data_IF_731886461080
#
_entry.id   IF_731886461080
#
_cell.length_a   1.000
_cell.length_b   1.000
_cell.length_c   1.000
_cell.angle_alpha   90.00
_cell.angle_beta   90.00
_cell.angle_gamma   90.00
#
_symmetry.space_group_name_H-M   'P 1'
#
loop_
_entity.id
_entity.type
_entity.pdbx_description
1 polymer ?
#
# COMPACT_ATOMS: atom_id res chain seq x y z
N UNK A 1 34.70 -31.50 -26.31
CA UNK A 1 36.04 -30.46 -25.90
C UNK A 1 35.44 -29.21 -26.12
N UNK A 2 36.37 -28.15 -25.30
CA UNK A 2 35.90 -27.57 -24.54
C UNK A 2 35.56 -25.82 -24.66
N UNK A 3 35.27 -24.69 -23.81
CA UNK A 3 35.32 -24.18 -22.43
C UNK A 3 34.56 -23.50 -22.22
N UNK A 4 34.13 -23.22 -20.97
CA UNK A 4 34.52 -22.43 -19.96
C UNK A 4 35.48 -21.42 -19.70
N UNK A 5 35.17 -19.82 -19.60
CA UNK A 5 35.78 -19.17 -19.47
C UNK A 5 34.41 -18.54 -18.77
N UNK A 6 34.73 -18.04 -16.78
CA UNK A 6 35.83 -17.78 -15.94
C UNK A 6 36.57 -15.97 -16.35
N UNK A 7 36.05 -15.05 -15.33
CA UNK A 7 37.44 -14.23 -14.83
C UNK A 7 36.77 -13.75 -13.64
N UNK A 8 37.55 -14.66 -12.35
CA UNK A 8 37.66 -14.14 -11.52
C UNK A 8 38.67 -13.00 -11.58
N UNK A 9 39.34 -12.24 -10.08
CA UNK A 9 40.36 -11.77 -10.23
C UNK A 9 40.66 -10.52 -9.89
N UNK A 10 41.30 -9.57 -9.33
CA UNK A 10 42.09 -9.83 -7.84
C UNK A 10 42.10 -9.12 -6.79
N UNK A 11 42.15 -9.46 -5.87
CA UNK A 11 42.18 -8.77 -4.46
C UNK A 11 43.56 -8.41 -3.58
N UNK A 12 43.55 -7.62 -2.63
CA UNK A 12 45.08 -7.03 -1.88
C UNK A 12 45.21 -5.91 -1.89
N UNK A 13 44.99 -5.19 -0.85
CA UNK A 13 45.97 -4.29 -0.25
C UNK A 13 44.96 -3.94 0.91
N UNK A 14 45.22 -4.41 2.09
CA UNK A 14 45.10 -4.13 3.49
C UNK A 14 43.78 -3.72 4.30
N UNK A 15 43.33 -4.66 4.79
CA UNK A 15 42.88 -4.82 6.36
C UNK A 15 43.54 -5.85 7.40
N UNK A 16 43.86 -5.81 8.65
CA UNK A 16 44.54 -6.93 9.28
C UNK A 16 43.71 -7.93 10.12
N UNK A 17 43.72 -8.62 10.39
CA UNK A 17 43.12 -10.23 11.17
C UNK A 17 42.85 -9.54 12.61
N UNK A 18 41.95 -8.91 13.38
CA UNK A 18 41.53 -9.51 14.58
C UNK A 18 40.04 -9.40 14.85
N UNK A 19 39.55 -10.77 14.97
CA UNK A 19 38.15 -11.28 15.75
C UNK A 19 37.11 -10.99 15.29
N UNK A 20 36.13 -12.20 15.08
CA UNK A 20 34.83 -12.06 14.31
C UNK A 20 35.10 -11.39 12.89
N UNK A 21 35.21 -12.26 11.92
CA UNK A 21 34.01 -11.95 10.87
C UNK A 21 32.71 -11.88 11.99
N UNK A 22 32.19 -10.98 11.67
CA UNK A 22 30.67 -10.38 11.67
C UNK A 22 30.70 -10.88 10.04
N UNK A 23 30.18 -11.96 9.91
CA UNK A 23 29.49 -13.18 8.94
C UNK A 23 28.77 -11.90 8.37
N UNK A 24 28.11 -11.21 7.22
CA UNK A 24 27.26 -10.26 6.54
C UNK A 24 26.29 -11.45 6.60
N UNK A 25 25.17 -10.94 7.04
CA UNK A 25 23.88 -12.31 7.09
C UNK A 25 24.12 -12.48 5.32
N UNK A 26 23.76 -13.68 4.62
CA UNK A 26 23.85 -13.67 3.20
C UNK A 26 22.37 -13.78 3.12
N UNK A 27 21.89 -12.87 2.18
CA UNK A 27 20.32 -12.40 2.20
C UNK A 27 19.46 -13.82 0.83
N UNK A 28 18.50 -14.05 1.72
CA UNK A 28 17.43 -15.23 1.27
C UNK A 28 17.30 -14.83 -0.40
N UNK A 29 17.72 -15.71 -1.31
CA UNK A 29 17.17 -15.33 -2.37
C UNK A 29 15.78 -14.67 -3.02
N UNK A 30 15.10 -15.14 -1.89
CA UNK A 30 13.42 -14.47 -2.42
C UNK A 30 13.35 -13.10 -1.81
N UNK A 31 13.94 -12.41 -0.62
CA UNK A 31 14.50 -11.21 -0.29
C UNK A 31 15.31 -10.34 -1.01
N UNK A 32 15.84 -10.87 -1.72
CA UNK A 32 17.06 -10.13 -2.98
C UNK A 32 16.47 -8.82 -3.57
N UNK A 33 15.13 -9.77 -4.48
CA UNK A 33 14.59 -8.83 -4.70
C UNK A 33 13.60 -7.45 -4.23
N UNK A 34 13.98 -7.19 -3.01
CA UNK A 34 13.29 -6.46 -2.03
C UNK A 34 14.55 -5.59 -1.32
N UNK A 35 15.71 -5.87 -1.69
CA UNK A 35 16.67 -4.88 -0.91
C UNK A 35 16.37 -3.48 -0.85
N UNK A 36 15.69 -3.02 -1.52
CA UNK A 36 15.44 -1.22 -1.25
C UNK A 36 14.52 -1.92 0.14
N UNK A 37 13.70 -2.14 0.19
CA UNK A 37 12.85 -2.03 1.25
C UNK A 37 12.91 -2.45 2.23
N UNK A 38 13.76 -3.57 2.42
CA UNK A 38 14.84 -4.39 3.54
C UNK A 38 15.54 -2.95 4.30
N UNK A 39 16.13 -2.60 3.28
CA UNK A 39 17.06 -1.29 4.10
C UNK A 39 16.39 0.04 4.59
N UNK A 40 15.03 0.02 4.12
CA UNK A 40 14.38 0.87 4.73
C UNK A 40 13.46 0.77 6.26
N UNK A 41 13.25 -0.96 6.17
CA UNK A 41 12.60 -1.14 7.65
C UNK A 41 13.72 -1.15 8.24
N UNK A 42 14.92 -2.06 8.34
CA UNK A 42 16.06 -2.37 9.12
C UNK A 42 16.72 -0.74 9.66
N UNK A 43 16.95 0.25 8.79
CA UNK A 43 17.07 1.74 9.23
C UNK A 43 15.48 2.24 10.15
N UNK A 44 15.22 1.93 9.95
CA UNK A 44 13.36 2.52 10.84
C UNK A 44 13.71 1.63 11.97
N UNK A 45 13.99 0.31 12.00
CA UNK A 45 13.80 -0.31 13.85
C UNK A 45 15.71 0.17 14.09
N UNK A 46 16.81 0.82 13.97
CA UNK A 46 17.61 0.75 14.07
C UNK A 46 18.13 -0.68 14.84
N UNK A 47 18.63 -1.25 13.76
CA UNK A 47 18.70 -2.86 13.99
C UNK A 47 20.37 -2.85 14.60
N UNK A 48 20.26 -3.99 15.71
CA UNK A 48 21.86 -4.03 16.43
C UNK A 48 22.17 -5.13 15.66
N UNK A 49 23.83 -5.49 15.60
CA UNK A 49 24.18 -6.12 14.46
C UNK A 49 24.08 -8.11 14.54
N UNK A 50 23.32 -8.67 15.81
CA UNK A 50 23.02 -9.51 15.99
C UNK A 50 21.49 -9.79 15.90
N UNK A 51 21.13 -8.72 15.66
CA UNK A 51 19.39 -9.02 15.42
C UNK A 51 19.02 -9.45 13.98
N UNK A 52 19.94 -9.31 13.25
CA UNK A 52 19.97 -8.98 11.49
C UNK A 52 19.03 -10.36 11.21
N UNK A 53 19.81 -11.65 11.88
CA UNK A 53 19.22 -13.11 11.32
C UNK A 53 17.33 -13.19 11.51
N UNK A 54 16.68 -12.52 12.88
CA UNK A 54 16.00 -12.87 13.24
C UNK A 54 15.01 -11.81 12.45
N UNK A 55 15.58 -10.66 12.26
CA UNK A 55 14.55 -9.49 11.41
C UNK A 55 14.72 -10.36 9.74
N UNK A 56 15.37 -10.85 9.66
CA UNK A 56 15.49 -11.88 7.96
C UNK A 56 14.73 -12.82 7.70
N UNK A 57 14.65 -13.80 8.88
CA UNK A 57 13.23 -14.90 8.80
C UNK A 57 11.78 -14.45 9.25
N UNK A 58 11.91 -13.20 10.27
CA UNK A 58 10.70 -12.43 10.35
C UNK A 58 10.15 -11.92 9.02
N UNK A 59 11.29 -11.32 7.79
CA UNK A 59 10.31 -11.09 6.59
C UNK A 59 10.52 -12.15 5.70
N UNK A 60 10.64 -13.20 5.80
CA UNK A 60 10.80 -14.26 5.09
C UNK A 60 9.03 -14.73 5.34
N UNK A 61 8.72 -15.00 6.82
CA UNK A 61 7.76 -15.80 7.12
C UNK A 61 6.88 -14.46 6.79
N UNK A 62 6.71 -13.23 7.11
CA UNK A 62 5.71 -12.07 5.80
C UNK A 62 5.90 -12.28 4.55
N UNK A 63 6.65 -12.54 4.00
CA UNK A 63 6.61 -12.58 2.26
C UNK A 63 5.29 -13.97 2.05
N UNK A 64 5.73 -15.11 2.98
CA UNK A 64 4.86 -16.14 2.65
C UNK A 64 3.37 -16.05 3.16
N UNK A 65 3.20 -15.20 4.56
CA UNK A 65 2.27 -15.20 4.94
C UNK A 65 1.83 -13.37 5.48
N UNK A 66 1.80 -12.69 4.25
CA UNK A 66 1.67 -11.25 4.26
C UNK A 66 0.45 -10.96 5.69
N UNK A 67 0.40 -9.66 6.49
CA UNK A 67 -0.50 -9.60 7.42
C UNK A 67 -1.32 -8.92 7.00
N UNK A 68 -2.97 -9.26 7.34
CA UNK A 68 -3.86 -8.33 7.19
C UNK A 68 -3.92 -7.00 7.57
N UNK A 69 -3.60 -6.16 6.77
CA UNK A 69 -3.78 -4.44 7.94
C UNK A 69 -5.15 -4.08 8.11
N UNK A 70 -6.04 -4.97 7.64
CA UNK A 70 -7.54 -4.63 7.77
C UNK A 70 -8.12 -5.29 9.04
N UNK A 71 -7.46 -6.42 9.40
CA UNK A 71 -7.99 -7.24 10.37
C UNK A 71 -6.53 -7.61 11.93
N UNK A 72 -5.34 -7.33 11.29
CA UNK A 72 -4.80 -7.45 12.38
C UNK A 72 -5.05 -6.99 13.34
N UNK A 73 -4.65 -7.02 14.68
CA UNK A 73 -4.75 -7.03 16.08
C UNK A 73 -3.29 -5.61 16.48
N UNK A 74 -3.57 -4.72 17.44
CA UNK A 74 -1.97 -3.99 17.61
C UNK A 74 -1.10 -4.93 17.87
N UNK A 75 -0.89 -5.67 18.74
CA UNK A 75 0.24 -7.27 18.79
C UNK A 75 0.30 -7.76 17.51
N UNK A 76 0.13 -8.19 16.70
CA UNK A 76 0.31 -8.60 15.59
C UNK A 76 1.19 -7.46 14.47
N UNK A 77 0.08 -6.42 14.30
CA UNK A 77 0.70 -5.22 14.20
C UNK A 77 2.44 -4.73 14.59
N UNK A 78 2.79 -5.37 15.47
CA UNK A 78 3.87 -4.82 16.67
C UNK A 78 5.00 -6.33 16.35
N UNK A 79 4.54 -7.09 14.96
CA UNK A 79 5.40 -8.19 14.46
C UNK A 79 5.71 -7.32 13.20
N UNK A 80 5.31 -6.50 12.28
CA UNK A 80 5.64 -5.54 11.54
C UNK A 80 7.07 -4.72 11.49
N UNK A 81 8.36 -4.99 11.08
CA UNK A 81 9.21 -4.16 11.30
C UNK A 81 8.96 -3.17 10.48
N UNK A 82 9.52 -2.09 11.05
CA UNK A 82 9.58 -0.58 10.34
C UNK A 82 8.51 0.50 10.56
N UNK A 83 7.13 -0.23 11.58
CA UNK A 83 6.36 0.15 13.22
C UNK A 83 6.41 0.66 14.22
N UNK A 84 5.95 2.10 14.67
CA UNK A 84 6.84 1.92 16.40
C UNK A 84 5.20 2.01 16.26
N UNK A 85 4.77 2.06 17.88
CA UNK A 85 3.26 2.22 18.52
C UNK A 85 2.61 3.42 18.32
N UNK A 86 3.06 4.61 17.81
CA UNK A 86 2.63 5.86 17.50
C UNK A 86 1.47 5.76 16.43
N UNK A 87 2.47 5.16 15.16
CA UNK A 87 2.20 4.09 13.84
C UNK A 87 0.78 3.67 13.88
N UNK A 88 1.18 2.40 15.01
CA UNK A 88 0.35 1.16 15.26
C UNK A 88 -1.10 2.06 15.87
N UNK A 89 -0.75 3.08 16.76
CA UNK A 89 -2.15 3.61 17.12
C UNK A 89 -3.00 4.08 16.13
N UNK A 90 -2.25 5.51 15.61
CA UNK A 90 -2.78 5.62 14.13
C UNK A 90 -3.43 5.22 13.30
N UNK A 91 -2.91 4.17 12.89
CA UNK A 91 -3.68 3.01 11.78
C UNK A 91 -4.84 2.44 12.66
N UNK A 92 -4.74 1.72 13.96
CA UNK A 92 -6.05 1.94 14.47
C UNK A 92 -7.53 3.29 14.58
N UNK A 93 -6.90 3.91 15.03
CA UNK A 93 -7.98 4.95 15.36
C UNK A 93 -8.50 5.32 13.67
N UNK A 94 -7.39 5.37 12.84
CA UNK A 94 -7.65 5.35 11.38
C UNK A 94 -9.24 4.54 11.08
N UNK A 95 -8.99 3.15 11.58
CA UNK A 95 -9.79 1.89 11.30
C UNK A 95 -11.08 2.34 11.58
N UNK A 96 -10.99 2.82 13.22
CA UNK A 96 -12.20 3.04 13.84
C UNK A 96 -13.33 4.06 13.35
N UNK A 97 -12.35 5.50 12.98
CA UNK A 97 -13.01 6.59 12.40
C UNK A 97 -13.22 6.38 11.09
N UNK A 98 -13.16 5.76 10.36
CA UNK A 98 -13.13 5.56 8.88
C UNK A 98 -13.93 4.55 8.16
N UNK A 99 -13.53 3.63 8.99
CA UNK A 99 -13.34 1.79 8.62
C UNK A 99 -12.25 1.23 8.13
N UNK A 100 -12.64 -0.29 7.55
CA UNK A 100 -11.70 -0.61 6.13
C UNK A 100 -11.06 0.11 5.41
N UNK A 101 -10.06 -0.50 5.04
CA UNK A 101 -9.16 0.71 4.22
C UNK A 101 -9.79 -0.56 2.66
N UNK A 102 -10.27 0.31 1.65
CA UNK A 102 -10.55 -0.11 0.60
C UNK A 102 -9.22 -0.31 -0.45
N UNK A 103 -8.51 0.62 -0.02
CA UNK A 103 -7.27 0.28 -0.75
C UNK A 103 -5.67 0.81 0.17
N UNK A 104 -4.78 -0.29 -0.03
CA UNK A 104 -3.22 -0.11 0.93
C UNK A 104 -2.23 1.25 0.99
N UNK A 105 -2.97 1.89 -0.57
CA UNK A 105 -2.98 3.30 -0.95
C UNK A 105 -3.13 4.29 0.40
N UNK A 106 -4.51 3.94 1.17
CA UNK A 106 -5.05 5.25 2.08
C UNK A 106 -3.70 5.54 3.54
N UNK A 107 -2.95 4.21 3.15
CA UNK A 107 -1.93 4.65 4.48
C UNK A 107 -1.45 5.74 4.66
N UNK A 108 -1.26 6.37 3.13
CA UNK A 108 -0.75 7.53 3.19
C UNK A 108 -1.60 8.74 4.00
N UNK A 109 -3.24 8.88 4.39
CA UNK A 109 -3.97 9.50 4.72
C UNK A 109 -3.60 9.23 6.73
N UNK A 110 -2.72 7.96 7.07
CA UNK A 110 -2.81 7.77 8.23
C UNK A 110 -1.68 8.62 8.94
N UNK A 111 -1.80 9.53 10.12
CA UNK A 111 -0.71 10.27 10.56
C UNK A 111 0.60 9.43 11.26
N UNK A 112 1.26 10.14 10.86
CA UNK A 112 2.68 9.31 11.22
C UNK A 112 3.39 8.60 10.23
N UNK A 113 2.61 8.21 9.40
CA UNK A 113 2.94 7.26 8.12
C UNK A 113 3.83 8.17 6.92
N UNK A 114 5.35 7.37 6.64
CA UNK A 114 5.78 8.22 5.28
C UNK A 114 5.88 7.40 4.29
N UNK A 115 5.81 7.32 3.49
CA UNK A 115 5.75 6.79 2.03
C UNK A 115 6.80 5.84 1.85
N UNK A 116 7.98 6.25 1.89
CA UNK A 116 9.34 5.22 2.21
C UNK A 116 8.86 3.68 3.08
N UNK A 117 8.42 4.42 4.12
CA UNK A 117 7.53 2.81 4.70
C UNK A 117 6.87 2.45 4.33
N UNK A 118 5.63 2.87 3.67
CA UNK A 118 4.52 2.38 3.17
C UNK A 118 5.31 1.62 2.62
N UNK A 119 5.88 1.69 1.67
CA UNK A 119 6.74 1.01 0.07
C UNK A 119 6.98 -0.24 0.31
N UNK A 120 7.95 0.14 1.49
CA UNK A 120 8.89 -0.43 2.13
C UNK A 120 7.90 -1.72 2.53
N UNK A 121 6.79 -1.55 3.45
CA UNK A 121 5.73 -2.69 4.05
C UNK A 121 4.86 -3.13 2.70
N UNK A 122 4.98 -2.82 1.62
CA UNK A 122 3.89 -3.50 0.27
C UNK A 122 3.98 -5.08 0.44
N UNK A 123 5.03 -5.62 0.17
CA UNK A 123 5.82 -7.02 -0.02
C UNK A 123 5.03 -7.83 1.00
N UNK A 124 4.84 -7.22 2.25
CA UNK A 124 4.91 -8.08 3.77
C UNK A 124 3.47 -8.10 4.52
N UNK A 125 2.26 -7.18 3.10
CA UNK A 125 1.34 -6.93 4.14
C UNK A 125 0.48 -6.78 2.60
N UNK A 126 -1.40 -7.12 3.18
CA UNK A 126 -2.45 -7.56 2.47
C UNK A 126 -3.59 -6.73 2.70
N UNK A 127 -4.40 -6.24 1.55
CA UNK A 127 -5.99 -6.13 2.19
C UNK A 127 -6.51 -8.17 1.99
N UNK A 128 -7.40 -8.15 2.86
CA UNK A 128 -8.19 -9.36 2.60
C UNK A 128 -9.40 -9.11 1.25
N UNK A 129 -9.77 -10.38 0.26
CA UNK A 129 -10.22 -10.16 -0.50
C UNK A 129 -11.65 -9.35 -0.25
N UNK A 130 -12.15 -9.38 1.58
CA UNK A 130 -13.61 -8.77 1.29
C UNK A 130 -13.09 -7.32 1.77
N UNK A 131 -12.18 -7.01 1.46
CA UNK A 131 -11.87 -5.66 2.38
C UNK A 131 -12.55 -4.57 0.76
N UNK A 132 -12.28 -5.07 -0.24
CA UNK A 132 -12.99 -4.17 -1.47
C UNK A 132 -14.46 -4.43 -1.68
N UNK A 133 -14.98 -5.10 -0.68
CA UNK A 133 -16.36 -5.07 -0.77
C UNK A 133 -16.67 -3.23 -0.29
N UNK A 134 -16.72 -2.28 -0.34
CA UNK A 134 -17.03 -1.51 0.22
C UNK A 134 -18.26 -1.40 1.06
N UNK A 135 -18.67 -0.87 2.18
CA UNK A 135 -19.62 -0.34 3.47
C UNK A 135 -20.35 0.23 2.49
N UNK A 136 -21.77 0.26 2.35
CA UNK A 136 -22.87 1.27 1.90
C UNK A 136 -22.57 2.75 1.92
N UNK A 137 -21.98 3.02 2.96
CA UNK A 137 -21.68 3.70 3.61
C UNK A 137 -20.68 4.80 3.14
N UNK A 138 -19.72 4.01 2.93
CA UNK A 138 -18.74 4.54 2.39
C UNK A 138 -18.51 4.66 0.37
N UNK A 139 -19.02 3.23 0.41
CA UNK A 139 -19.67 3.72 -1.03
C UNK A 139 -20.72 4.69 -1.44
N UNK A 140 -21.17 5.13 -0.59
CA UNK A 140 -22.21 7.09 -0.86
C UNK A 140 -21.33 7.54 -0.74
N UNK A 141 -20.06 7.83 0.27
CA UNK A 141 -19.42 9.11 0.55
C UNK A 141 -18.82 8.91 -0.28
N UNK A 142 -17.64 7.72 -0.77
CA UNK A 142 -16.77 8.19 -1.90
C UNK A 142 -17.43 7.80 -3.34
N UNK A 143 -18.48 7.57 -3.17
CA UNK A 143 -18.79 7.19 -5.11
C UNK A 143 -18.40 8.26 -5.95
N UNK A 144 -18.31 7.99 -7.13
CA UNK A 144 -18.72 9.21 -8.05
C UNK A 144 -19.58 9.34 -8.84
N UNK A 145 -19.75 10.87 -8.30
CA UNK A 145 -21.21 11.12 -8.90
C UNK A 145 -20.98 12.18 -10.24
N UNK A 146 -21.73 11.49 -11.49
CA UNK A 146 -21.35 12.30 -12.65
C UNK A 146 -23.15 12.90 -12.37
N UNK A 147 -22.69 14.44 -13.15
CA UNK A 147 -24.19 15.40 -13.32
C UNK A 147 -24.47 16.06 -14.35
N UNK A 148 -25.34 15.28 -15.33
CA UNK A 148 -25.51 16.38 -17.01
C UNK A 148 -26.67 16.99 -16.95
N UNK A 149 -25.98 17.82 -16.99
CA UNK A 149 -27.54 19.11 -17.26
C UNK A 149 -27.24 19.71 -18.68
N UNK A 150 -28.47 19.48 -19.45
CA UNK A 150 -28.40 20.14 -20.82
C UNK A 150 -29.67 20.74 -21.44
N UNK A 151 -29.92 22.28 -21.36
CA UNK A 151 -30.85 22.64 -21.83
C UNK A 151 -30.38 23.24 -22.88
N UNK A 152 -31.45 23.06 -24.26
CA UNK A 152 -31.52 23.75 -25.49
C UNK A 152 -32.37 25.10 -25.50
N UNK A 153 -32.03 26.44 -25.82
CA UNK A 153 -32.17 27.49 -25.93
C UNK A 153 -32.53 27.55 -27.59
N UNK A 154 -33.73 27.85 -28.05
CA UNK A 154 -34.08 28.10 -29.10
C UNK A 154 -33.93 29.54 -29.54
N UNK A 155 -33.32 29.92 -29.95
CA UNK A 155 -33.53 31.73 -30.24
C UNK A 155 -33.89 32.09 -31.54
N UNK A 156 -35.13 31.57 -31.45
CA UNK A 156 -35.91 32.60 -32.63
C UNK A 156 -36.71 33.58 -32.37
N UNK A 157 -35.91 34.59 -32.75
CA UNK A 157 -36.76 36.33 -32.03
C UNK A 157 -38.36 35.98 -33.37
N UNK A 158 -39.53 36.29 -32.64
CA UNK A 158 -39.23 36.68 -31.01
C UNK A 158 -39.91 36.00 -30.29
N UNK A 159 -39.92 34.73 -30.06
CA UNK A 159 -40.46 33.82 -28.68
C UNK A 159 -39.61 33.18 -28.40
N UNK A 160 -39.16 33.62 -27.20
CA UNK A 160 -38.06 32.36 -26.24
C UNK A 160 -38.51 31.52 -25.59
N UNK A 161 -38.52 30.37 -26.00
CA UNK A 161 -39.46 28.94 -24.71
C UNK A 161 -38.36 28.24 -25.25
N UNK A 162 -37.62 27.67 -23.91
CA UNK A 162 -37.16 26.46 -23.71
C UNK A 162 -37.97 25.22 -24.51
N UNK A 163 -37.55 24.07 -24.96
CA UNK A 163 -37.83 23.23 -26.01
C UNK A 163 -37.80 21.70 -25.07
N UNK A 164 -36.39 21.58 -24.33
CA UNK A 164 -36.21 20.46 -23.68
C UNK A 164 -35.02 20.60 -23.14
N UNK A 165 -35.33 20.20 -21.64
CA UNK A 165 -34.53 19.97 -20.49
C UNK A 165 -34.01 18.52 -19.90
N UNK A 166 -32.92 18.26 -20.24
CA UNK A 166 -32.51 17.08 -19.88
C UNK A 166 -31.11 16.92 -18.63
N UNK A 167 -31.59 15.83 -17.90
CA UNK A 167 -31.21 15.98 -16.61
C UNK A 167 -30.97 14.61 -16.50
N UNK A 168 -29.40 14.15 -16.82
CA UNK A 168 -28.86 12.84 -16.26
C UNK A 168 -27.34 12.90 -14.82
N UNK A 169 -28.17 12.04 -14.13
CA UNK A 169 -27.58 11.73 -12.87
C UNK A 169 -26.90 9.96 -12.99
N UNK A 170 -25.71 9.88 -12.75
CA UNK A 170 -24.81 8.83 -12.50
C UNK A 170 -24.15 9.10 -11.77
N UNK A 171 -24.42 7.69 -10.64
CA UNK A 171 -23.54 7.57 -9.18
C UNK A 171 -22.99 6.03 -9.60
N UNK A 172 -21.76 5.97 -8.93
CA UNK A 172 -20.71 4.64 -9.56
C UNK A 172 -20.13 4.79 -8.10
N UNK A 173 -20.45 3.88 -7.44
CA UNK A 173 -19.51 3.17 -6.24
C UNK A 173 -19.02 1.93 -6.23
N UNK A 174 -17.69 2.01 -6.48
CA UNK A 174 -17.21 0.56 -6.48
C UNK A 174 -17.70 -0.38 -7.82
N UNK A 175 -17.13 -1.39 -8.07
CA UNK A 175 -17.53 -2.60 -9.25
C UNK A 175 -18.63 -3.13 -9.66
N UNK A 176 -19.80 -2.88 -8.78
CA UNK A 176 -20.95 -3.25 -8.48
C UNK A 176 -22.38 -2.32 -8.30
N UNK A 177 -21.93 -1.44 -7.66
CA UNK A 177 -23.40 -0.50 -7.33
C UNK A 177 -23.42 0.78 -8.48
N UNK A 178 -24.16 0.98 -9.81
CA UNK A 178 -24.24 1.82 -10.36
C UNK A 178 -26.22 2.02 -10.41
N UNK A 179 -26.09 3.21 -9.96
CA UNK A 179 -27.12 3.88 -10.24
C UNK A 179 -27.28 5.13 -11.23
N UNK A 180 -28.51 4.94 -12.18
CA UNK A 180 -28.65 6.28 -13.00
C UNK A 180 -29.81 6.76 -12.92
N UNK A 181 -29.77 8.04 -12.85
CA UNK A 181 -31.66 8.56 -13.27
C UNK A 181 -31.26 9.41 -14.43
N UNK A 182 -32.62 9.57 -15.00
CA UNK A 182 -32.32 10.25 -16.29
C UNK A 182 -34.20 10.77 -16.09
N UNK A 183 -34.65 12.14 -16.42
CA UNK A 183 -35.56 12.99 -16.73
C UNK A 183 -35.00 13.83 -18.03
N UNK A 184 -36.27 14.41 -18.77
CA UNK A 184 -36.32 14.53 -20.30
C UNK A 184 -37.56 15.35 -20.09
#
# INVERSE_FOLDING_TARGET
MPARLALCAFLWFAWPALGHTDTIPELPERLADHWEAIATLAAANDLAPGEWDTFLETLETLLDHPLSINDATADELGELPGLDAMQIASLLEYRQRFGRLLSIYELQAVPGWDVATIRALLPFIRLSANDALPDWRSALRFGESQLYLRSEWRTDWPDFRPLKSYLRYKFTAGRRLQAGLTME
#
